data_IF_483644791321
#
_entry.id   IF_483644791321
#
_cell.length_a   1.000
_cell.length_b   1.000
_cell.length_c   1.000
_cell.angle_alpha   90.00
_cell.angle_beta   90.00
_cell.angle_gamma   90.00
#
_symmetry.space_group_name_H-M   'P 1'
#
loop_
_entity.id
_entity.type
_entity.pdbx_description
1 polymer ?
#
# COMPACT_ATOMS: atom_id res chain seq x y z
N UNK A 1 -28.62 45.10 -7.07
CA UNK A 1 -27.43 45.18 -7.22
C UNK A 1 -26.60 43.64 -6.11
N UNK A 2 -27.04 42.66 -6.19
CA UNK A 2 -25.99 42.03 -5.01
C UNK A 2 -25.48 40.67 -5.78
N UNK A 3 -23.81 41.11 -5.81
CA UNK A 3 -23.05 40.52 -6.21
C UNK A 3 -23.42 39.37 -5.87
N UNK A 4 -23.21 38.18 -6.93
CA UNK A 4 -23.18 36.71 -6.83
C UNK A 4 -21.61 36.56 -5.81
N UNK A 5 -21.67 35.64 -4.67
CA UNK A 5 -20.84 35.21 -4.25
C UNK A 5 -20.56 33.97 -5.42
N UNK A 6 -19.19 33.48 -5.73
CA UNK A 6 -18.90 32.57 -6.75
C UNK A 6 -18.76 31.57 -5.67
N UNK A 7 -19.94 30.35 -6.59
CA UNK A 7 -19.89 29.36 -6.83
C UNK A 7 -19.12 28.37 -7.09
N UNK A 8 -17.46 28.31 -6.68
CA UNK A 8 -16.00 28.48 -6.96
C UNK A 8 -15.03 27.85 -6.94
N UNK A 9 -15.00 28.18 -5.13
CA UNK A 9 -14.00 28.39 -4.11
C UNK A 9 -14.03 27.30 -3.00
N UNK A 10 -14.35 26.32 -3.06
CA UNK A 10 -14.82 25.27 -2.46
C UNK A 10 -14.38 23.58 -2.72
N UNK A 11 -13.88 23.64 -4.00
CA UNK A 11 -13.01 22.51 -4.44
C UNK A 11 -11.90 22.51 -3.91
N UNK A 12 -11.71 21.98 -2.74
CA UNK A 12 -10.87 21.62 -1.82
C UNK A 12 -9.57 20.85 -2.88
N UNK A 13 -8.71 21.57 -2.94
CA UNK A 13 -7.18 20.90 -3.59
C UNK A 13 -6.54 19.64 -2.26
N UNK A 14 -7.92 18.78 -2.92
CA UNK A 14 -7.36 17.31 -2.63
C UNK A 14 -6.36 16.54 -3.77
N UNK A 15 -5.07 16.31 -2.86
CA UNK A 15 -4.27 15.45 -3.23
C UNK A 15 -4.56 14.16 -3.14
N UNK A 16 -4.09 13.06 -3.83
CA UNK A 16 -4.04 12.08 -3.83
C UNK A 16 -2.61 11.23 -3.63
N UNK A 17 -2.48 10.57 -2.58
CA UNK A 17 -0.89 9.55 -3.27
C UNK A 17 -0.96 8.50 -3.47
N UNK A 18 -0.49 8.32 -4.83
CA UNK A 18 -0.50 7.12 -5.69
C UNK A 18 1.02 6.74 -5.45
N UNK A 19 0.77 5.22 -5.55
CA UNK A 19 2.21 4.32 -5.44
C UNK A 19 1.77 3.37 -6.51
N UNK A 20 3.10 3.16 -6.80
CA UNK A 20 3.11 1.98 -8.57
C UNK A 20 4.77 1.28 -8.26
N UNK A 21 5.07 0.68 -9.39
CA UNK A 21 5.90 0.28 -9.62
C UNK A 21 6.69 1.15 -10.47
N UNK A 22 8.26 1.91 -10.01
CA UNK A 22 8.79 2.93 -10.43
C UNK A 22 9.22 2.65 -11.62
N UNK A 23 10.12 1.30 -11.47
CA UNK A 23 11.42 1.32 -12.78
C UNK A 23 10.99 -0.18 -13.42
N UNK A 24 10.42 -1.09 -12.65
CA UNK A 24 10.11 -2.45 -13.06
C UNK A 24 11.11 -3.29 -12.47
N UNK A 25 12.09 -2.64 -11.23
CA UNK A 25 13.41 -3.40 -10.76
C UNK A 25 13.49 -3.26 -9.15
N UNK A 26 12.27 -2.55 -9.20
CA UNK A 26 12.37 -3.09 -7.01
C UNK A 26 12.97 -1.37 -7.06
N UNK A 27 12.58 -0.12 -7.39
CA UNK A 27 11.80 1.15 -7.24
C UNK A 27 10.35 1.10 -7.76
N UNK A 28 10.01 2.22 -6.20
CA UNK A 28 8.91 2.49 -5.85
C UNK A 28 8.65 3.81 -6.39
N UNK A 29 7.54 4.15 -7.32
CA UNK A 29 7.33 5.55 -7.69
C UNK A 29 6.05 6.05 -6.73
N UNK A 30 5.97 7.34 -6.61
CA UNK A 30 5.54 8.05 -5.64
C UNK A 30 5.20 9.50 -6.16
N UNK A 31 3.04 9.47 -6.60
CA UNK A 31 2.90 10.17 -7.27
C UNK A 31 1.83 11.37 -6.43
N UNK A 32 1.70 12.83 -6.21
CA UNK A 32 0.63 13.35 -6.12
C UNK A 32 0.06 13.88 -7.15
N UNK A 33 -1.32 13.23 -6.99
CA UNK A 33 -1.99 13.74 -7.68
C UNK A 33 -3.27 14.43 -7.67
N UNK A 34 -3.94 15.43 -8.47
CA UNK A 34 -5.07 15.96 -7.89
C UNK A 34 -6.16 15.35 -8.37
N UNK A 35 -7.65 15.65 -7.14
CA UNK A 35 -8.90 15.46 -8.14
C UNK A 35 -9.22 14.92 -9.32
N UNK A 36 -8.45 16.05 -10.65
CA UNK A 36 -8.48 15.91 -11.66
C UNK A 36 -7.67 15.17 -12.45
N UNK A 37 -7.09 14.35 -11.74
CA UNK A 37 -6.14 13.35 -12.13
C UNK A 37 -4.80 14.31 -12.86
N UNK A 38 -4.56 15.21 -12.45
CA UNK A 38 -3.19 15.97 -12.82
C UNK A 38 -1.87 15.69 -11.76
N UNK A 39 -0.99 15.33 -12.33
CA UNK A 39 0.41 14.95 -11.51
C UNK A 39 0.72 16.41 -11.01
N UNK A 40 1.41 16.74 -9.55
CA UNK A 40 1.67 17.39 -9.01
C UNK A 40 2.99 17.40 -8.72
N UNK A 41 3.60 16.37 -8.79
CA UNK A 41 4.79 16.15 -8.54
C UNK A 41 5.16 14.74 -8.09
N UNK A 42 6.53 13.93 -8.57
CA UNK A 42 6.72 12.81 -9.17
C UNK A 42 7.92 12.34 -8.10
N UNK A 43 8.11 11.15 -7.46
CA UNK A 43 9.34 10.53 -7.43
C UNK A 43 9.46 9.34 -7.66
N UNK A 44 10.58 8.88 -8.23
CA UNK A 44 11.22 7.42 -7.56
C UNK A 44 12.08 7.01 -6.50
N UNK A 45 11.90 6.35 -5.91
CA UNK A 45 12.83 5.68 -4.73
C UNK A 45 13.48 4.40 -5.51
N UNK A 46 14.38 4.64 -5.64
CA UNK A 46 15.33 3.79 -6.30
C UNK A 46 15.91 2.81 -5.21
N UNK A 47 15.73 1.21 -5.91
CA UNK A 47 16.25 -0.44 -5.04
C UNK A 47 16.12 -0.39 -3.66
N UNK A 48 14.48 -0.11 -3.37
CA UNK A 48 13.60 -0.43 -2.45
C UNK A 48 13.48 -1.80 -2.30
N UNK A 49 13.71 -2.61 -3.42
CA UNK A 49 13.85 -4.21 -3.63
C UNK A 49 15.27 -4.60 -4.88
N UNK A 50 15.44 -5.76 -4.60
CA UNK A 50 16.45 -6.24 -5.36
C UNK A 50 15.63 -6.92 -6.84
N UNK A 51 14.02 -6.87 -6.69
CA UNK A 51 13.75 -7.46 -8.08
C UNK A 51 12.02 -6.21 -7.60
N UNK A 52 11.51 -6.83 -9.77
CA UNK A 52 10.53 -5.81 -9.47
C UNK A 52 9.00 -5.93 -8.62
N UNK A 53 8.41 -5.17 -8.35
CA UNK A 53 7.29 -4.78 -7.50
C UNK A 53 6.43 -5.67 -8.01
N UNK A 54 5.83 -6.59 -7.21
CA UNK A 54 4.57 -7.63 -7.77
C UNK A 54 3.34 -7.63 -7.15
N UNK A 55 3.23 -6.91 -5.84
CA UNK A 55 2.10 -6.60 -5.32
C UNK A 55 2.04 -4.79 -4.24
N UNK A 56 1.40 -4.56 -4.47
CA UNK A 56 1.16 -2.95 -3.46
C UNK A 56 -0.34 -2.94 -3.00
N UNK A 57 -0.33 -2.52 -1.44
CA UNK A 57 -1.67 -2.04 -0.75
C UNK A 57 -1.54 -1.84 -0.14
N UNK A 58 -2.36 -0.36 0.03
CA UNK A 58 -2.60 1.08 1.14
C UNK A 58 -3.61 0.98 1.93
N UNK A 59 -3.51 1.48 3.05
CA UNK A 59 -4.47 2.06 4.03
C UNK A 59 -4.50 3.28 4.46
N UNK A 60 -5.19 3.96 4.47
CA UNK A 60 -5.29 5.85 4.74
C UNK A 60 -5.20 5.35 6.36
N UNK A 61 -4.26 5.54 7.05
CA UNK A 61 -4.31 5.98 8.58
C UNK A 61 -4.85 7.17 8.65
N UNK A 62 -6.07 7.33 8.96
CA UNK A 62 -6.94 8.23 9.46
C UNK A 62 -7.79 9.43 8.60
N UNK A 63 -8.98 9.68 8.68
CA UNK A 63 -9.50 11.04 8.12
C UNK A 63 -9.15 12.10 8.95
N UNK A 64 -8.43 12.47 8.30
CA UNK A 64 -8.17 14.10 8.44
C UNK A 64 -9.13 14.88 8.02
N UNK A 65 -10.38 14.73 8.58
CA UNK A 65 -10.95 15.87 9.08
C UNK A 65 -10.72 16.67 9.67
N UNK A 66 -9.83 17.68 8.98
CA UNK A 66 -9.23 18.75 9.48
C UNK A 66 -8.33 19.55 8.61
N UNK A 67 -8.84 20.46 7.78
CA UNK A 67 -7.81 21.63 7.12
C UNK A 67 -6.49 20.59 6.35
N UNK A 68 -6.95 20.20 4.93
CA UNK A 68 -5.99 19.75 3.96
C UNK A 68 -4.99 19.26 4.25
N UNK A 69 -4.33 18.31 5.09
CA UNK A 69 -3.29 17.46 4.74
C UNK A 69 -3.86 15.95 4.66
N UNK A 70 -3.32 15.26 3.84
CA UNK A 70 -3.40 13.61 3.88
C UNK A 70 -2.75 13.14 5.19
N UNK A 71 -4.09 12.46 5.08
CA UNK A 71 -4.01 11.45 6.60
C UNK A 71 -2.37 10.70 6.46
N UNK A 72 -2.15 10.30 7.38
CA UNK A 72 -1.02 9.44 7.36
C UNK A 72 -1.23 8.02 6.60
N UNK A 73 -0.46 7.74 5.39
CA UNK A 73 -0.83 6.68 5.00
C UNK A 73 0.23 5.56 4.93
N UNK A 74 -0.34 4.54 5.76
CA UNK A 74 0.73 2.80 5.33
C UNK A 74 0.32 2.37 4.01
N UNK A 75 1.74 1.90 3.44
CA UNK A 75 1.25 1.07 1.74
C UNK A 75 2.93 0.16 2.71
N UNK A 76 2.41 -0.89 1.64
CA UNK A 76 2.64 -2.23 1.20
C UNK A 76 3.54 -2.87 0.25
N UNK A 77 4.81 -2.81 -0.29
CA UNK A 77 4.75 -3.51 -1.36
C UNK A 77 5.92 -4.93 -0.76
N UNK A 78 5.06 -5.50 -2.08
CA UNK A 78 5.74 -6.93 -1.88
C UNK A 78 6.61 -6.79 -3.37
N UNK A 79 7.76 -7.93 -3.62
CA UNK A 79 8.77 -8.28 -4.61
C UNK A 79 8.52 -9.16 -4.80
N UNK A 80 9.06 -9.51 -6.58
CA UNK A 80 9.81 -10.56 -6.61
C UNK A 80 10.88 -11.21 -5.99
N UNK A 81 11.67 -10.53 -4.79
CA UNK A 81 12.79 -10.45 -4.15
C UNK A 81 12.36 -11.66 -3.04
N UNK A 82 11.08 -11.86 -3.01
CA UNK A 82 10.17 -12.78 -1.78
C UNK A 82 10.51 -11.91 -0.66
N UNK A 83 10.34 -10.27 -0.57
CA UNK A 83 10.47 -9.65 0.59
C UNK A 83 9.17 -8.45 0.10
N UNK A 84 8.69 -7.96 1.40
CA UNK A 84 7.76 -6.96 0.87
C UNK A 84 8.52 -5.89 1.74
N UNK A 85 7.92 -4.56 1.66
CA UNK A 85 8.27 -3.33 2.95
C UNK A 85 7.15 -2.75 2.90
N UNK A 86 7.59 -1.96 4.16
CA UNK A 86 6.24 -1.06 4.42
C UNK A 86 6.97 0.10 4.60
N UNK A 87 5.87 1.07 4.69
CA UNK A 87 5.74 2.42 4.17
C UNK A 87 5.28 3.22 5.22
N UNK A 88 5.55 4.76 5.68
CA UNK A 88 4.49 5.24 6.70
C UNK A 88 4.62 6.82 5.89
N UNK A 89 3.62 7.24 5.07
CA UNK A 89 3.85 8.66 4.39
C UNK A 89 2.79 9.03 5.58
N UNK A 90 4.22 10.12 6.05
CA UNK A 90 3.43 11.16 7.09
C UNK A 90 3.00 12.44 6.25
N UNK A 91 2.57 13.20 6.57
CA UNK A 91 2.17 14.58 6.06
C UNK A 91 3.40 15.93 5.84
N UNK A 92 4.39 15.39 6.69
CA UNK A 92 5.75 16.73 6.87
C UNK A 92 6.23 16.48 5.58
N UNK A 93 6.51 17.90 5.46
CA UNK A 93 7.37 18.39 3.91
C UNK A 93 8.92 17.30 4.31
N UNK A 94 9.06 16.30 5.23
CA UNK A 94 10.19 15.42 4.94
C UNK A 94 9.14 14.08 4.94
N UNK A 95 8.96 13.38 3.81
CA UNK A 95 8.71 11.87 3.78
C UNK A 95 10.08 11.45 3.76
N UNK A 96 10.34 10.41 5.22
CA UNK A 96 11.08 9.55 5.33
C UNK A 96 10.83 8.58 3.99
N UNK A 97 12.12 8.82 2.95
CA UNK A 97 12.18 8.21 1.52
C UNK A 97 12.75 6.49 1.59
N UNK A 98 12.58 5.97 3.26
CA UNK A 98 12.86 5.07 3.03
C UNK A 98 12.12 4.12 3.81
N UNK A 99 11.90 2.79 3.16
CA UNK A 99 10.71 1.47 4.05
C UNK A 99 11.30 2.09 5.46
N UNK A 100 9.81 1.85 6.35
CA UNK A 100 9.76 1.59 7.84
C UNK A 100 10.56 0.43 8.34
N UNK A 101 10.33 -0.56 7.47
CA UNK A 101 10.15 -1.99 8.02
C UNK A 101 10.66 -2.95 6.79
N UNK A 102 11.61 -3.45 7.07
CA UNK A 102 11.09 -4.74 5.44
C UNK A 102 10.66 -6.32 6.34
N UNK A 103 10.31 -6.74 5.43
CA UNK A 103 9.15 -8.17 6.04
C UNK A 103 9.79 -9.51 4.99
N UNK A 104 10.46 -10.18 6.12
CA UNK A 104 10.74 -11.23 5.33
C UNK A 104 9.92 -12.80 5.65
N UNK A 105 10.58 -13.64 5.13
CA UNK A 105 9.82 -15.24 5.84
C UNK A 105 9.19 -16.37 4.71
N UNK A 106 9.41 -15.53 3.43
CA UNK A 106 8.93 -16.28 2.10
C UNK A 106 10.15 -16.99 1.76
N UNK A 107 10.86 -17.27 2.05
CA UNK A 107 12.30 -17.87 1.74
C UNK A 107 12.74 -17.86 -0.06
N UNK A 108 12.60 -16.57 -0.31
CA UNK A 108 13.04 -15.87 -1.78
C UNK A 108 11.93 -16.36 -2.86
N UNK A 109 10.44 -16.84 -2.46
CA UNK A 109 9.52 -16.80 -3.12
C UNK A 109 8.43 -15.86 -3.40
N UNK A 110 9.03 -15.39 -5.12
CA UNK A 110 8.11 -14.32 -5.16
C UNK A 110 6.98 -14.21 -4.57
N UNK A 111 6.25 -12.48 -4.25
CA UNK A 111 5.58 -12.02 -3.49
C UNK A 111 4.73 -12.29 -4.58
N UNK A 112 2.98 -12.85 -4.58
CA UNK A 112 1.84 -12.82 -5.22
C UNK A 112 0.52 -11.72 -4.76
N UNK A 113 1.00 -11.38 -3.18
CA UNK A 113 -0.13 -10.40 -2.86
C UNK A 113 0.04 -10.21 -1.49
N UNK A 114 -0.33 -8.53 -1.43
CA UNK A 114 -0.12 -8.31 -0.11
C UNK A 114 -1.18 -7.23 0.25
N UNK A 115 -1.50 -7.29 1.96
CA UNK A 115 -2.55 -6.51 2.46
C UNK A 115 -2.01 -5.50 3.58
N UNK A 116 -2.69 -4.71 3.66
CA UNK A 116 -2.30 -3.80 5.43
C UNK A 116 -3.38 -3.01 5.77
N UNK A 117 -3.64 -3.58 7.25
CA UNK A 117 -4.57 -2.08 8.12
C UNK A 117 -4.34 -1.97 9.51
N UNK A 118 -3.80 -0.47 9.20
CA UNK A 118 -3.55 -0.27 10.09
C UNK A 118 -4.42 -0.09 11.24
N UNK A 119 -6.19 -0.19 11.17
CA UNK A 119 -6.89 -0.43 12.91
C UNK A 119 -6.60 -1.46 12.84
N UNK A 120 -6.20 -2.95 12.19
CA UNK A 120 -5.64 -4.13 12.82
C UNK A 120 -4.47 -4.11 13.59
N UNK A 121 -3.80 -2.96 13.22
CA UNK A 121 -2.47 -3.09 13.22
C UNK A 121 -1.22 -4.09 12.68
N UNK A 122 -2.03 -4.94 11.36
CA UNK A 122 -1.89 -6.10 11.09
C UNK A 122 -1.57 -5.42 9.63
N UNK A 123 -0.98 -6.91 8.53
CA UNK A 123 -0.07 -6.59 7.94
C UNK A 123 0.11 -8.04 6.79
N UNK A 124 -0.41 -8.60 5.39
CA UNK A 124 -0.06 -9.93 5.41
C UNK A 124 0.26 -9.79 4.34
N UNK A 125 1.26 -10.87 3.76
CA UNK A 125 2.11 -11.04 2.55
C UNK A 125 2.03 -12.74 2.35
N UNK A 126 1.51 -12.74 0.45
CA UNK A 126 1.13 -14.29 0.39
C UNK A 126 2.45 -14.30 -1.15
N UNK A 127 3.00 -15.72 -0.83
CA UNK A 127 3.98 -16.40 -1.96
C UNK A 127 2.94 -17.67 -2.35
N UNK A 128 3.73 -18.43 -3.23
CA UNK A 128 2.94 -19.55 -3.67
C UNK A 128 3.43 -20.70 -2.37
N UNK A 129 4.70 -20.08 -1.61
CA UNK A 129 5.32 -21.40 -0.37
C UNK A 129 4.49 -21.42 1.05
N UNK A 130 3.71 -19.73 0.96
CA UNK A 130 3.61 -19.47 1.82
C UNK A 130 2.77 -18.42 2.49
N UNK A 131 1.87 -18.15 3.42
CA UNK A 131 1.17 -16.53 3.34
C UNK A 131 1.81 -16.30 5.04
N UNK A 132 2.00 -14.99 5.42
CA UNK A 132 2.52 -14.52 6.12
C UNK A 132 2.09 -13.53 7.08
N UNK A 133 1.71 -13.12 8.21
CA UNK A 133 0.80 -12.09 9.12
C UNK A 133 1.98 -11.52 10.04
N UNK A 134 2.22 -9.82 9.78
CA UNK A 134 3.08 -9.48 9.90
C UNK A 134 2.28 -8.35 11.24
N UNK A 135 2.98 -7.91 12.18
CA UNK A 135 2.66 -6.53 12.86
C UNK A 135 3.32 -5.43 12.48
N UNK A 136 2.14 -4.50 12.03
CA UNK A 136 2.22 -3.29 11.21
C UNK A 136 3.06 -2.33 12.01
N UNK A 137 3.61 -2.18 13.51
CA UNK A 137 4.25 -1.49 14.24
C UNK A 137 5.80 -1.83 14.40
N UNK A 138 6.34 -3.03 14.29
CA UNK A 138 7.07 -3.40 14.21
C UNK A 138 8.01 -4.01 13.35
N UNK A 139 7.01 -4.73 12.33
CA UNK A 139 7.39 -5.68 11.48
C UNK A 139 7.42 -7.36 11.42
N UNK A 140 7.03 -7.60 12.96
CA UNK A 140 7.30 -8.84 13.55
C UNK A 140 6.40 -9.80 13.05
N UNK A 141 6.84 -10.91 12.35
CA UNK A 141 5.81 -11.88 11.84
C UNK A 141 4.91 -12.60 13.31
N UNK A 142 3.90 -12.52 12.94
CA UNK A 142 2.74 -12.94 14.13
C UNK A 142 2.49 -14.20 13.61
N UNK A 143 2.17 -14.68 12.58
CA UNK A 143 1.85 -16.31 11.90
C UNK A 143 2.28 -16.49 10.52
N UNK A 144 2.85 -17.81 10.29
CA UNK A 144 2.41 -18.13 8.57
C UNK A 144 1.68 -19.59 8.23
N UNK A 145 1.39 -19.45 7.49
CA UNK A 145 0.33 -20.88 7.00
C UNK A 145 0.79 -21.07 5.54
N UNK A 146 1.61 -22.39 5.67
CA UNK A 146 1.61 -23.66 4.59
C UNK A 146 -0.07 -23.18 3.13
N UNK A 147 0.66 -23.29 1.62
CA UNK A 147 -0.34 -23.60 1.32
C UNK A 147 -1.19 -24.81 1.72
N UNK A 148 -2.72 -25.15 1.40
CA UNK A 148 -3.60 -26.31 1.27
C UNK A 148 -2.51 -27.48 0.32
N UNK A 149 -2.29 -28.73 1.39
CA UNK A 149 -1.18 -30.20 0.70
C UNK A 149 -1.95 -30.63 -0.02
N UNK A 150 -3.48 -30.39 -0.53
CA UNK A 150 -4.30 -31.38 -0.85
C UNK A 150 -5.18 -30.62 -2.11
N UNK A 151 -4.95 -31.32 -3.35
CA UNK A 151 -4.94 -30.11 -4.78
C UNK A 151 -3.71 -29.48 -5.31
N UNK A 152 -2.82 -30.34 -6.18
CA UNK A 152 -1.85 -30.07 -6.85
C UNK A 152 -2.52 -29.25 -7.44
N UNK A 153 -3.11 -27.81 -7.81
CA UNK A 153 -3.52 -26.92 -8.96
C UNK A 153 -2.68 -25.57 -8.52
N UNK A 154 -2.10 -24.99 -9.26
CA UNK A 154 -1.32 -23.94 -9.37
C UNK A 154 -1.87 -22.46 -8.74
N UNK A 155 -2.91 -22.48 -8.26
CA UNK A 155 -4.11 -21.52 -8.22
C UNK A 155 -4.55 -21.31 -6.08
N UNK A 156 -3.78 -20.71 -5.88
CA UNK A 156 -3.88 -20.14 -4.48
C UNK A 156 -4.80 -18.77 -4.24
N UNK A 157 -6.00 -19.22 -4.56
CA UNK A 157 -6.71 -17.99 -4.59
C UNK A 157 -7.17 -17.19 -2.93
N UNK A 158 -6.07 -15.99 -3.14
CA UNK A 158 -6.35 -15.09 -1.96
C UNK A 158 -7.15 -14.31 -1.95
N UNK A 159 -8.21 -14.70 -1.03
CA UNK A 159 -9.77 -13.13 -1.47
C UNK A 159 -9.11 -12.65 0.31
N UNK A 160 -9.10 -11.14 0.33
CA UNK A 160 -9.22 -10.42 1.55
C UNK A 160 -10.89 -9.53 1.11
N UNK A 161 -11.44 -9.90 2.14
CA UNK A 161 -12.44 -9.41 2.49
C UNK A 161 -12.62 -8.23 3.58
N UNK A 162 -13.28 -6.83 2.95
CA UNK A 162 -12.99 -6.50 4.00
C UNK A 162 -15.06 -6.28 4.46
N UNK A 163 -15.31 -6.03 5.73
CA UNK A 163 -16.96 -5.48 6.15
C UNK A 163 -17.03 -4.03 5.51
N UNK A 164 -18.30 -3.92 4.64
CA UNK A 164 -18.38 -2.63 3.90
C UNK A 164 -18.58 -1.49 5.52
N UNK A 165 -18.55 -1.30 6.57
CA UNK A 165 -19.55 -0.73 7.09
C UNK A 165 -18.39 1.07 7.40
N UNK A 166 -17.61 1.23 6.98
CA UNK A 166 -16.70 2.04 7.03
C UNK A 166 -15.66 2.40 5.60
N UNK A 167 -16.34 2.28 3.87
CA UNK A 167 -15.58 2.88 3.24
C UNK A 167 -14.22 2.22 3.30
N UNK A 168 -14.32 1.08 3.00
CA UNK A 168 -12.83 0.30 2.39
C UNK A 168 -12.90 0.18 1.51
N UNK A 169 -11.50 0.56 0.54
CA UNK A 169 -11.30 0.28 -0.80
C UNK A 169 -11.11 -1.85 -1.16
N UNK A 170 -11.63 -1.94 -2.25
CA UNK A 170 -11.18 -3.52 -2.27
C UNK A 170 -9.56 -3.51 -3.14
N UNK A 171 -8.88 -4.45 -2.72
CA UNK A 171 -7.59 -4.44 -3.42
C UNK A 171 -8.14 -5.75 -3.85
N UNK A 172 -8.28 -6.24 -4.86
CA UNK A 172 -8.52 -7.23 -5.61
C UNK A 172 -7.34 -7.31 -6.46
N UNK A 173 -6.41 -8.56 -5.84
CA UNK A 173 -5.50 -9.20 -7.39
C UNK A 173 -5.44 -10.30 -7.79
N UNK A 174 -6.38 -10.15 -9.46
CA UNK A 174 -6.17 -11.10 -10.10
C UNK A 174 -5.14 -11.54 -10.63
N UNK A 175 -4.60 -13.09 -10.25
CA UNK A 175 -3.87 -13.44 -11.24
C UNK A 175 -3.97 -14.45 -12.05
#
# INVERSE_FOLDING_TARGET
SVRGAGCGEWERRALVLVVSDGDGRGGICLQLVTASGGIKTETIIPQVHSDRITALAMDPIGNAAGQGGVGGEVTMAGSADGTATLWRFISSQFLPLRPRLRLGGHAGCPMHAVTVSGPLNLCASVSSDRCCIFNVSNGALVRSFLPPTEGRGDDVKVRFASCPDRGAYTTSIVG
#
